data_IF_390780142766
#
_entry.id   IF_390780142766
#
_cell.length_a   1.000
_cell.length_b   1.000
_cell.length_c   1.000
_cell.angle_alpha   90.00
_cell.angle_beta   90.00
_cell.angle_gamma   90.00
#
_symmetry.space_group_name_H-M   'P 1'
#
loop_
_entity.id
_entity.type
_entity.pdbx_description
1 polymer ?
#
# COMPACT_ATOMS: atom_id res chain seq x y z
N UNK A 1 -43.33 3.12 4.07
CA UNK A 1 -42.10 3.48 4.47
C UNK A 1 -40.74 2.79 3.81
N UNK A 2 -40.25 3.67 3.22
CA UNK A 2 -38.83 3.03 2.78
C UNK A 2 -37.96 3.51 3.63
N UNK A 3 -36.81 2.32 4.70
CA UNK A 3 -35.96 2.63 5.22
C UNK A 3 -34.58 2.39 4.64
N UNK A 4 -34.80 3.84 4.86
CA UNK A 4 -32.88 3.98 3.92
C UNK A 4 -32.30 3.12 4.82
N UNK A 5 -31.35 2.62 4.40
CA UNK A 5 -30.29 1.76 5.18
C UNK A 5 -28.78 2.93 5.23
N UNK A 6 -28.94 2.93 6.39
CA UNK A 6 -27.34 4.54 6.29
C UNK A 6 -26.55 3.84 5.77
N UNK A 7 -25.66 4.51 4.77
CA UNK A 7 -24.10 4.81 4.55
C UNK A 7 -23.10 3.80 5.93
N UNK A 8 -22.45 2.96 4.88
CA UNK A 8 -21.51 2.12 5.56
C UNK A 8 -20.52 2.89 5.83
N UNK A 9 -20.39 4.05 6.82
CA UNK A 9 -19.57 4.65 6.99
C UNK A 9 -18.04 3.64 8.02
N UNK A 10 -16.94 3.31 6.90
CA UNK A 10 -16.32 2.70 7.75
C UNK A 10 -15.10 3.28 8.76
N UNK A 11 -14.97 2.84 9.69
CA UNK A 11 -13.82 3.43 10.82
C UNK A 11 -12.38 3.47 10.51
N UNK A 12 -11.62 4.09 10.38
CA UNK A 12 -10.30 4.24 10.28
C UNK A 12 -9.93 2.35 10.73
N UNK A 13 -10.15 1.80 11.42
CA UNK A 13 -9.68 0.78 11.80
C UNK A 13 -9.91 -0.15 11.11
N UNK A 14 -11.82 -0.29 10.26
CA UNK A 14 -12.01 -0.92 9.21
C UNK A 14 -10.84 -1.13 7.80
N UNK A 15 -10.56 -0.16 7.59
CA UNK A 15 -9.58 0.54 7.06
C UNK A 15 -8.30 0.15 6.57
N UNK A 16 -7.61 0.34 7.75
CA UNK A 16 -6.53 -0.35 8.77
C UNK A 16 -6.28 -2.17 8.32
N UNK A 17 -7.72 -2.81 8.75
CA UNK A 17 -7.58 -4.38 8.67
C UNK A 17 -7.72 -4.56 7.38
N UNK A 18 -8.12 -4.20 6.36
CA UNK A 18 -8.40 -4.13 5.07
C UNK A 18 -7.48 -4.00 3.98
N UNK A 19 -6.53 -3.03 4.70
CA UNK A 19 -5.04 -2.58 4.09
C UNK A 19 -3.59 -3.61 4.64
N UNK A 20 -3.83 -3.84 5.48
CA UNK A 20 -2.91 -4.90 6.21
C UNK A 20 -3.13 -5.93 6.06
N UNK A 21 -4.27 -7.14 6.07
CA UNK A 21 -4.88 -8.32 4.82
C UNK A 21 -4.02 -7.90 3.68
N UNK A 22 -4.09 -6.75 2.85
CA UNK A 22 -4.18 -6.82 1.18
C UNK A 22 -2.56 -6.43 1.45
N UNK A 23 -1.74 -6.13 2.15
CA UNK A 23 -0.39 -5.73 2.17
C UNK A 23 0.03 -7.48 2.29
N UNK A 24 -0.38 -8.10 3.49
CA UNK A 24 0.41 -9.35 3.87
C UNK A 24 0.10 -10.23 2.66
N UNK A 25 -1.07 -10.09 1.94
CA UNK A 25 -1.03 -10.71 0.77
C UNK A 25 -0.28 -10.40 -0.24
N UNK A 26 0.15 -9.32 -0.37
CA UNK A 26 1.11 -8.90 -1.38
C UNK A 26 2.63 -9.36 -1.04
N UNK A 27 2.87 -9.29 0.06
CA UNK A 27 4.37 -9.99 0.83
C UNK A 27 4.36 -11.32 0.51
N UNK A 28 3.13 -12.00 1.03
CA UNK A 28 3.62 -13.54 1.21
C UNK A 28 3.43 -14.31 -0.27
N UNK A 29 2.02 -13.64 -1.11
CA UNK A 29 2.31 -14.31 -2.55
C UNK A 29 3.21 -14.09 -3.78
N UNK A 30 3.41 -12.85 -3.70
CA UNK A 30 4.15 -12.08 -4.48
C UNK A 30 5.70 -11.68 -3.98
N UNK A 31 6.06 -10.85 -3.28
CA UNK A 31 7.77 -10.02 -2.97
C UNK A 31 7.79 -11.07 -1.69
N UNK A 32 8.16 -12.08 -0.79
CA UNK A 32 8.75 -12.71 0.22
C UNK A 32 9.48 -13.83 -0.55
N UNK A 33 8.44 -14.59 -2.02
CA UNK A 33 9.48 -15.52 -2.73
C UNK A 33 10.46 -15.20 -3.78
N UNK A 34 10.62 -13.33 -4.03
CA UNK A 34 11.30 -12.80 -5.16
C UNK A 34 12.69 -12.30 -4.59
N UNK A 35 12.47 -11.90 -2.78
CA UNK A 35 13.42 -11.57 -2.41
C UNK A 35 14.79 -12.53 -1.74
N UNK A 36 13.45 -13.77 -1.62
CA UNK A 36 14.79 -15.34 -0.95
C UNK A 36 15.51 -15.42 -1.84
N UNK A 37 14.90 -15.78 -3.58
CA UNK A 37 15.46 -16.63 -4.34
C UNK A 37 15.83 -15.38 -5.65
N UNK A 38 17.33 -14.96 -5.46
CA UNK A 38 17.86 -13.76 -6.39
C UNK A 38 17.88 -14.38 -7.75
N UNK A 39 16.91 -14.64 -8.68
CA UNK A 39 17.32 -15.16 -10.04
C UNK A 39 16.02 -14.97 -10.79
N UNK A 40 14.75 -15.26 -10.02
CA UNK A 40 13.29 -15.58 -10.75
C UNK A 40 12.08 -14.30 -10.58
N UNK A 41 11.08 -14.20 -11.19
CA UNK A 41 10.46 -12.88 -12.09
C UNK A 41 10.36 -12.13 -11.23
N UNK A 42 9.87 -10.92 -11.32
CA UNK A 42 9.78 -9.24 -10.36
C UNK A 42 8.48 -9.75 -9.36
N UNK A 43 9.05 -9.37 -8.30
CA UNK A 43 7.80 -9.44 -7.19
C UNK A 43 6.93 -8.15 -7.43
N UNK A 44 6.94 -7.18 -8.32
CA UNK A 44 6.65 -6.13 -8.32
C UNK A 44 4.98 -5.67 -9.14
N UNK A 45 4.24 -5.07 -7.93
CA UNK A 45 2.75 -5.23 -7.76
C UNK A 45 2.52 -3.85 -8.29
N UNK A 46 1.02 -3.80 -9.16
CA UNK A 46 0.59 -2.71 -9.29
C UNK A 46 -0.49 -2.25 -8.97
N UNK A 47 -0.67 -1.40 -7.78
CA UNK A 47 -2.21 -1.26 -7.26
C UNK A 47 -2.82 -0.02 -7.44
N UNK A 48 -4.01 0.19 -8.45
CA UNK A 48 -5.26 1.05 -8.89
C UNK A 48 -6.07 0.96 -8.36
N UNK A 49 -6.57 2.27 -7.61
CA UNK A 49 -7.20 3.09 -6.21
C UNK A 49 -7.43 3.97 -6.45
N UNK A 50 -8.11 4.67 -5.69
CA UNK A 50 -8.49 6.32 -5.70
C UNK A 50 -7.74 6.89 -4.55
N UNK A 51 -7.01 7.87 -4.64
CA UNK A 51 -6.14 8.74 -3.70
C UNK A 51 -6.16 8.54 -2.33
N UNK A 52 -7.45 8.42 -2.04
CA UNK A 52 -7.41 8.50 -0.18
C UNK A 52 -7.06 7.26 0.31
N UNK A 53 -6.97 5.92 -0.67
CA UNK A 53 -7.05 4.37 -0.12
C UNK A 53 -5.56 4.67 -0.33
N UNK A 54 -5.21 5.31 -1.56
CA UNK A 54 -3.80 4.95 -1.60
C UNK A 54 -2.89 5.74 -0.88
N UNK A 55 -3.08 6.72 -0.32
CA UNK A 55 -2.43 7.11 0.70
C UNK A 55 -2.31 6.88 2.21
N UNK A 56 -3.56 5.85 2.17
CA UNK A 56 -3.93 5.30 3.45
C UNK A 56 -3.21 4.04 3.61
N UNK A 57 -3.02 2.97 2.27
CA UNK A 57 -2.25 2.15 2.23
C UNK A 57 -0.73 2.41 2.12
N UNK A 58 -0.20 3.70 1.55
CA UNK A 58 1.67 4.24 1.91
C UNK A 58 2.15 4.07 3.16
N UNK A 59 0.36 5.12 4.09
CA UNK A 59 0.89 4.55 5.57
C UNK A 59 0.82 3.68 6.23
N UNK A 60 -0.23 2.68 5.72
CA UNK A 60 -0.10 1.19 6.62
C UNK A 60 1.14 0.23 5.93
N UNK A 61 1.39 0.55 4.97
CA UNK A 61 2.88 -0.36 3.80
C UNK A 61 3.98 0.30 4.85
N UNK A 62 4.45 1.09 5.68
CA UNK A 62 4.89 1.78 6.46
C UNK A 62 5.15 1.67 7.89
N UNK A 63 3.73 0.77 8.67
CA UNK A 63 3.12 0.32 9.55
C UNK A 63 2.83 1.82 10.36
N UNK A 64 2.69 2.63 9.84
CA UNK A 64 2.20 3.93 10.34
C UNK A 64 0.43 3.91 10.88
N UNK A 65 0.39 4.58 12.08
CA UNK A 65 -1.25 4.59 11.75
C UNK A 65 -1.83 5.56 10.95
N UNK A 66 -3.14 5.88 10.37
CA UNK A 66 -3.53 6.76 9.92
C UNK A 66 -4.16 7.83 10.47
N UNK A 67 -3.67 8.12 11.37
CA UNK A 67 -4.36 9.44 12.50
C UNK A 67 -3.43 10.51 11.78
N UNK A 68 -2.06 10.12 11.18
CA UNK A 68 -1.22 11.27 10.59
C UNK A 68 -0.63 11.32 9.29
N UNK A 69 -2.05 11.48 8.02
CA UNK A 69 -1.43 11.41 6.79
C UNK A 69 -1.11 12.55 5.99
N UNK A 70 0.34 12.75 6.18
CA UNK A 70 1.16 13.79 5.75
C UNK A 70 1.24 13.37 4.19
N UNK A 71 0.56 12.93 3.23
CA UNK A 71 0.78 12.48 1.61
C UNK A 71 -0.05 13.18 0.93
N UNK A 72 0.94 13.62 -0.58
CA UNK A 72 -0.31 14.33 -1.62
C UNK A 72 -0.30 12.94 -2.96
N UNK A 73 -1.20 12.62 -3.60
CA UNK A 73 -0.92 11.73 -4.51
C UNK A 73 -1.41 12.45 -5.55
N UNK A 74 -1.59 13.44 -6.34
CA UNK A 74 -2.01 13.93 -7.34
C UNK A 74 -2.56 13.04 -8.42
N UNK A 75 -3.84 13.53 -9.43
CA UNK A 75 -4.36 12.65 -10.33
C UNK A 75 -3.51 12.15 -11.20
N UNK A 76 -3.25 10.35 -11.45
CA UNK A 76 -2.76 10.60 -12.03
C UNK A 76 -1.31 9.77 -11.56
N UNK A 77 -0.87 10.38 -10.59
CA UNK A 77 0.06 10.27 -10.07
C UNK A 77 0.57 8.80 -9.38
N UNK A 78 1.97 8.12 -9.50
CA UNK A 78 2.96 7.11 -9.31
C UNK A 78 3.16 7.26 -7.99
N UNK A 79 2.90 6.35 -6.82
CA UNK A 79 4.00 6.14 -5.82
C UNK A 79 4.61 4.99 -5.86
N UNK A 80 6.07 4.69 -5.30
CA UNK A 80 6.73 3.54 -5.31
C UNK A 80 6.85 3.16 -3.94
N UNK A 81 6.04 1.71 -3.36
CA UNK A 81 6.38 1.13 -2.13
C UNK A 81 7.46 -0.05 -2.39
N UNK A 82 8.36 -0.50 -1.45
CA UNK A 82 9.15 -0.76 -1.48
C UNK A 82 9.97 -1.20 -0.13
N UNK A 83 11.35 -1.92 -0.12
CA UNK A 83 11.63 -2.60 1.34
C UNK A 83 13.52 -1.94 1.51
N UNK A 84 13.83 -1.42 2.70
CA UNK A 84 15.16 -1.11 3.01
C UNK A 84 15.73 -2.43 3.07
N UNK A 85 17.57 -1.86 2.65
CA UNK A 85 18.41 -3.42 2.86
C UNK A 85 17.93 -4.69 1.95
N UNK A 86 17.08 -4.38 1.19
CA UNK A 86 16.30 -6.33 0.46
C UNK A 86 16.05 -6.70 1.49
N UNK A 87 14.78 -6.10 2.47
CA UNK A 87 14.26 -7.14 3.82
C UNK A 87 12.74 -7.15 3.81
N UNK A 88 11.99 -7.80 3.69
CA UNK A 88 10.90 -7.91 3.73
C UNK A 88 10.28 -7.20 4.85
N UNK A 89 10.99 -7.30 5.89
CA UNK A 89 10.28 -6.64 7.41
C UNK A 89 10.72 -5.21 7.72
N UNK A 90 11.68 -4.89 6.84
CA UNK A 90 11.54 -3.20 6.50
C UNK A 90 10.89 -2.35 5.38
N UNK A 91 9.42 -2.17 5.61
CA UNK A 91 8.68 -1.33 4.53
C UNK A 91 9.52 -0.24 4.33
N UNK A 92 9.61 0.05 3.10
CA UNK A 92 9.93 1.85 2.78
C UNK A 92 9.04 2.26 1.55
N UNK A 93 8.91 3.61 1.72
CA UNK A 93 8.37 4.59 0.49
C UNK A 93 9.85 4.78 0.05
N UNK A 94 9.62 4.84 -2.02
CA UNK A 94 10.76 5.69 -2.31
C UNK A 94 10.48 7.31 -2.91
N UNK A 95 11.31 7.70 -2.01
CA UNK A 95 10.86 9.23 -2.31
C UNK A 95 10.91 9.55 -3.41
N UNK A 96 11.58 8.97 -4.69
CA UNK A 96 11.87 9.38 -5.99
C UNK A 96 12.06 8.35 -6.91
N UNK A 97 10.96 8.30 -7.93
CA UNK A 97 11.20 7.37 -8.88
C UNK A 97 12.30 7.44 -9.84
N UNK A 98 12.89 6.26 -10.47
CA UNK A 98 13.22 6.77 -12.06
C UNK A 98 12.59 7.63 -12.92
N UNK A 99 13.08 8.98 -13.52
CA UNK A 99 12.62 9.22 -14.45
C UNK A 99 12.97 8.75 -15.62
N UNK A 100 12.06 7.69 -16.31
CA UNK A 100 11.84 7.13 -17.44
C UNK A 100 11.91 8.65 -18.38
N UNK A 101 12.90 9.35 -18.76
CA UNK A 101 12.51 10.51 -20.25
C UNK A 101 12.49 9.41 -21.25
#
# INVERSE_FOLDING_TARGET
MLTSVPPVVRSPEDVTRRLDTLISSIRDKYQHPTIKNAGEPKGDVLVVAQGHILRAFAMCWTGKPLTDTSLILEAGGVGTLSYEHHNIDEPAIILGGRSVE
#
